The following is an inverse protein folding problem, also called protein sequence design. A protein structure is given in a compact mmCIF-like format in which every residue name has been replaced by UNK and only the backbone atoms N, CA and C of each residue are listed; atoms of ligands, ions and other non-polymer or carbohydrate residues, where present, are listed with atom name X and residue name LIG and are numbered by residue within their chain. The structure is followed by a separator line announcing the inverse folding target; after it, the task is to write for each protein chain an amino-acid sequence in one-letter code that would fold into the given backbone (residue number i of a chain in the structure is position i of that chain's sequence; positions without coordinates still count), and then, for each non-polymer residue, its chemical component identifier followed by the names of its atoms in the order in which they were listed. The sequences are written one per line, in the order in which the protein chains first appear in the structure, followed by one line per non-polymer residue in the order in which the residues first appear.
data_IF_966190564513
#
_entry.id   IF_966190564513
#
_cell.length_a   1.000
_cell.length_b   1.000
_cell.length_c   1.000
_cell.angle_alpha   90.00
_cell.angle_beta   90.00
_cell.angle_gamma   90.00
#
_symmetry.space_group_name_H-M   'P 1'
#
loop_
_entity.id
_entity.type
_entity.pdbx_description
1 polymer ?
#
# COMPACT_ATOMS: atom_id res chain seq x y z
N UNK A 1 0.84 12.49 -4.06
CA UNK A 1 1.12 13.87 -3.98
C UNK A 1 1.91 14.09 -5.54
N UNK A 2 2.67 13.43 -5.38
CA UNK A 2 3.84 12.96 -6.81
C UNK A 2 2.74 13.32 -8.60
N UNK A 3 1.51 12.82 -8.46
CA UNK A 3 0.92 12.70 -9.55
C UNK A 3 0.41 14.14 -9.78
N UNK A 4 -0.11 15.19 -8.36
CA UNK A 4 -0.09 16.37 -9.10
C UNK A 4 1.16 17.80 -8.25
N UNK A 5 2.42 17.09 -8.85
CA UNK A 5 3.65 17.68 -8.13
C UNK A 5 3.83 19.01 -8.80
N UNK A 6 3.11 19.62 -9.83
CA UNK A 6 3.14 21.23 -10.32
C UNK A 6 2.04 21.73 -9.73
N UNK A 7 0.80 21.70 -8.52
CA UNK A 7 0.13 21.67 -8.16
C UNK A 7 0.67 22.37 -6.81
N UNK A 8 1.00 21.17 -6.26
CA UNK A 8 1.28 21.19 -4.83
C UNK A 8 3.05 22.00 -3.87
N UNK A 9 3.74 21.66 -5.44
CA UNK A 9 5.28 22.04 -5.16
C UNK A 9 5.21 23.58 -4.46
N UNK A 10 5.60 23.34 -3.27
CA UNK A 10 5.84 24.97 -2.32
C UNK A 10 4.52 25.73 -2.19
N UNK A 11 3.50 25.00 -1.81
CA UNK A 11 2.28 25.21 -1.18
C UNK A 11 1.98 24.30 -0.66
N UNK A 12 1.50 24.79 0.77
CA UNK A 12 0.82 24.29 1.94
C UNK A 12 -0.52 23.73 1.74
N UNK A 13 -0.66 22.40 1.76
CA UNK A 13 -1.75 21.14 1.36
C UNK A 13 -2.49 20.85 2.14
N UNK A 14 -3.57 21.07 2.58
CA UNK A 14 -4.80 20.25 3.78
C UNK A 14 -5.13 18.89 2.99
N UNK A 15 -4.22 17.65 3.39
CA UNK A 15 -4.62 15.76 2.65
C UNK A 15 -6.05 15.54 3.80
N UNK A 16 -7.22 15.57 3.39
CA UNK A 16 -8.10 14.82 4.30
C UNK A 16 -8.06 13.23 4.16
N UNK A 17 -7.74 12.62 5.04
CA UNK A 17 -7.79 11.45 5.41
C UNK A 17 -8.73 9.95 6.01
N UNK A 18 -9.37 9.32 5.58
CA UNK A 18 -10.02 8.39 6.64
C UNK A 18 -8.84 7.82 7.94
N UNK A 19 -7.87 7.50 7.11
CA UNK A 19 -7.13 6.55 7.86
C UNK A 19 -6.47 7.40 9.30
N UNK A 20 -7.10 7.01 10.53
CA UNK A 20 -7.14 8.26 11.85
C UNK A 20 -5.49 7.39 12.13
N UNK A 21 -4.95 5.97 12.15
CA UNK A 21 -3.76 5.64 12.26
C UNK A 21 -2.51 6.44 11.58
N UNK A 22 -2.99 6.68 10.38
CA UNK A 22 -1.28 7.28 9.37
C UNK A 22 -1.34 8.40 9.93
N UNK A 23 -2.76 9.41 10.42
CA UNK A 23 -2.82 10.75 10.68
C UNK A 23 -2.02 11.21 11.95
N UNK A 24 -2.11 9.76 12.83
CA UNK A 24 -1.64 9.99 13.84
C UNK A 24 0.14 9.46 13.88
N UNK A 25 0.60 8.83 12.85
CA UNK A 25 1.98 8.25 12.61
C UNK A 25 2.90 9.52 12.30
N UNK A 26 2.06 10.38 11.06
CA UNK A 26 2.28 11.26 10.60
C UNK A 26 2.86 12.82 11.61
N UNK A 27 2.46 12.79 12.53
CA UNK A 27 2.98 13.58 13.57
C UNK A 27 3.84 13.26 14.72
N UNK A 28 4.38 11.41 14.21
CA UNK A 28 5.39 11.13 15.00
C UNK A 28 6.59 11.38 14.20
N UNK A 29 8.14 11.16 15.36
CA UNK A 29 9.21 10.89 14.57
C UNK A 29 9.22 9.85 13.33
N UNK A 30 9.78 10.01 12.28
CA UNK A 30 10.00 8.95 11.11
C UNK A 30 10.38 8.18 11.64
N UNK A 31 11.52 7.86 12.57
CA UNK A 31 12.07 6.68 13.53
C UNK A 31 11.04 6.01 13.85
N UNK A 32 10.00 6.07 14.07
CA UNK A 32 8.68 5.28 15.21
C UNK A 32 7.66 5.02 14.04
N UNK A 33 7.36 5.03 12.68
CA UNK A 33 7.05 4.68 11.94
C UNK A 33 7.40 3.58 11.50
N UNK A 34 6.38 2.69 11.08
CA UNK A 34 6.84 1.06 10.19
C UNK A 34 7.53 1.48 9.11
N UNK A 35 8.20 0.28 8.54
CA UNK A 35 9.51 0.45 7.11
C UNK A 35 8.49 1.16 6.28
N UNK A 36 7.67 0.37 6.01
CA UNK A 36 6.93 1.15 4.92
C UNK A 36 5.69 2.45 4.42
N UNK A 37 5.45 2.80 6.10
CA UNK A 37 5.19 4.04 5.84
C UNK A 37 6.25 5.19 6.38
N UNK A 38 7.40 4.56 6.42
CA UNK A 38 8.65 5.34 6.64
C UNK A 38 9.01 6.20 5.14
N UNK A 39 8.80 5.16 4.06
CA UNK A 39 9.39 5.12 3.41
C UNK A 39 8.35 5.89 2.40
N UNK A 40 7.29 5.74 2.92
CA UNK A 40 5.85 6.67 2.22
C UNK A 40 5.64 8.37 2.58
N UNK A 41 6.57 8.49 4.10
CA UNK A 41 6.67 9.53 4.38
C UNK A 41 8.13 10.49 4.19
N UNK A 42 9.01 9.76 3.69
CA UNK A 42 10.23 10.35 2.94
C UNK A 42 9.88 10.86 1.83
N UNK A 43 9.41 10.18 1.03
CA UNK A 43 8.91 10.47 -0.33
C UNK A 43 7.62 11.79 -0.08
N UNK A 44 6.99 12.29 0.85
CA UNK A 44 6.52 13.30 1.01
C UNK A 44 6.79 14.44 1.82
N UNK A 45 8.61 14.44 2.22
CA UNK A 45 9.09 15.47 2.67
C UNK A 45 9.21 16.80 1.83
N UNK A 46 9.00 15.86 0.40
CA UNK A 46 9.46 17.49 -0.41
C UNK A 46 8.07 18.30 -0.39
N UNK A 47 7.47 17.59 0.05
CA UNK A 47 5.81 18.89 0.20
C UNK A 47 5.62 19.50 0.98
N UNK A 48 4.70 20.53 1.30
CA UNK A 48 4.39 20.82 2.93
C UNK A 48 2.97 20.43 3.00
N UNK A 49 2.53 19.55 3.71
CA UNK A 49 1.40 19.14 3.81
C UNK A 49 0.82 18.47 5.39
N UNK A 50 -0.27 19.03 5.45
CA UNK A 50 -1.09 18.93 7.00
C UNK A 50 -2.30 17.73 6.73
N UNK A 51 -2.09 16.76 7.43
CA UNK A 51 -3.00 15.78 7.38
C UNK A 51 -4.02 15.88 8.74
N UNK A 52 -5.47 15.75 8.21
CA UNK A 52 -6.60 15.71 8.63
C UNK A 52 -7.84 14.85 8.66
N UNK A 53 -7.51 14.17 9.92
CA UNK A 53 -8.60 12.71 9.78
C UNK A 53 -9.90 13.51 9.38
N UNK A 54 -10.21 12.59 8.69
CA UNK A 54 -12.45 12.70 8.68
C UNK A 54 -12.62 11.20 8.13
N UNK A 55 -14.19 11.34 9.18
CA UNK A 55 -14.82 9.49 8.80
C UNK A 55 -14.96 9.49 7.62
N UNK A 56 -15.02 8.23 7.23
CA UNK A 56 -15.60 7.88 6.11
C UNK A 56 -16.41 8.15 5.65
N UNK A 57 -17.45 8.46 6.11
CA UNK A 57 -19.32 9.02 5.64
C UNK A 57 -19.07 10.30 5.36
N UNK A 58 -17.92 10.86 5.84
CA UNK A 58 -17.82 12.50 4.95
C UNK A 58 -16.84 12.41 3.57
N UNK A 59 -16.51 11.37 3.07
CA UNK A 59 -15.38 10.78 2.00
C UNK A 59 -15.75 10.35 0.87
N UNK A 60 -17.19 10.59 0.53
CA UNK A 60 -17.69 9.77 -0.50
C UNK A 60 -17.04 10.07 -1.82
N UNK A 61 -16.64 10.99 -2.01
CA UNK A 61 -15.87 11.26 -3.41
C UNK A 61 -15.20 10.66 -3.63
N UNK A 62 -13.79 10.39 -2.23
CA UNK A 62 -12.54 9.66 -2.56
C UNK A 62 -12.82 7.93 -2.29
N UNK A 63 -13.68 8.14 -1.85
CA UNK A 63 -14.14 6.26 -1.66
C UNK A 63 -15.13 5.77 -2.61
N UNK A 64 -15.19 6.29 -3.12
CA UNK A 64 -16.11 6.33 -4.75
C UNK A 64 -15.14 6.02 -5.51
N UNK A 65 -14.24 6.80 -5.95
CA UNK A 65 -13.34 6.99 -6.82
C UNK A 65 -11.90 5.57 -6.65
N UNK A 66 -11.88 5.30 -5.17
CA UNK A 66 -10.71 4.54 -4.69
C UNK A 66 -11.58 2.68 -4.56
N UNK A 67 -13.11 2.81 -4.93
CA UNK A 67 -13.69 1.54 -5.21
C UNK A 67 -14.02 1.09 -6.57
N UNK A 68 -13.86 2.28 -7.50
CA UNK A 68 -14.30 2.10 -8.99
C UNK A 68 -12.76 2.47 -9.67
N UNK A 69 -11.54 2.43 -9.56
CA UNK A 69 -10.66 2.23 -10.08
C UNK A 69 -10.54 2.02 -11.88
N UNK A 70 -10.56 3.06 -12.81
CA UNK A 70 -10.42 2.98 -14.29
C UNK A 70 -8.86 1.77 -14.34
N UNK A 71 -9.41 1.09 -15.44
CA UNK A 71 -7.94 -0.11 -15.56
C UNK A 71 -7.16 0.46 -16.39
N UNK A 72 -6.18 1.20 -15.86
CA UNK A 72 -5.02 1.90 -16.44
C UNK A 72 -3.75 0.75 -16.15
N UNK A 73 -2.93 0.80 -17.11
CA UNK A 73 -1.80 0.40 -17.48
C UNK A 73 -0.89 0.20 -16.68
N UNK A 74 -0.94 1.03 -15.37
CA UNK A 74 0.45 1.72 -14.95
C UNK A 74 0.36 1.41 -13.21
N UNK A 75 -0.78 0.43 -13.12
CA UNK A 75 -0.63 0.40 -11.60
C UNK A 75 -0.26 -0.71 -11.05
N UNK A 76 1.77 -0.87 -11.10
CA UNK A 76 2.45 -1.47 -10.77
C UNK A 76 2.68 -1.46 -9.23
N UNK A 77 1.45 -2.44 -8.56
CA UNK A 77 2.08 -2.81 -7.34
C UNK A 77 3.04 -3.36 -7.08
N UNK A 78 4.22 -2.20 -6.62
CA UNK A 78 5.31 -2.62 -6.39
C UNK A 78 5.16 -3.25 -4.51
N UNK A 79 4.46 -4.65 -4.49
CA UNK A 79 4.72 -5.42 -3.07
C UNK A 79 6.59 -5.27 -3.10
N UNK A 80 7.25 -4.16 -2.21
CA UNK A 80 8.66 -4.51 -2.37
C UNK A 80 9.30 -6.25 -1.79
N UNK A 81 8.75 -7.16 -2.48
CA UNK A 81 9.14 -8.56 -2.01
C UNK A 81 10.77 -9.08 -2.22
N UNK A 82 11.27 -7.76 -2.86
CA UNK A 82 12.88 -7.30 -3.05
C UNK A 82 13.76 -7.57 -1.71
N UNK A 83 12.56 -7.03 -0.79
CA UNK A 83 13.48 -6.91 0.90
C UNK A 83 12.64 -8.17 1.48
N UNK A 84 12.94 -9.31 1.06
CA UNK A 84 12.45 -10.60 2.11
C UNK A 84 14.00 -10.59 2.92
N UNK A 85 13.59 -11.11 4.24
CA UNK A 85 14.39 -10.93 5.14
C UNK A 85 15.28 -12.39 5.27
N UNK A 86 14.51 -12.82 4.18
CA UNK A 86 15.11 -14.31 3.89
C UNK A 86 16.35 -14.29 3.09
N UNK A 87 17.15 -15.07 3.09
CA UNK A 87 18.39 -16.01 2.50
C UNK A 87 17.95 -16.53 1.44
N UNK A 88 18.59 -16.55 0.26
CA UNK A 88 18.40 -17.30 -0.67
C UNK A 88 18.28 -19.16 -0.90
N UNK A 89 19.26 -19.68 0.03
CA UNK A 89 19.04 -20.78 0.56
C UNK A 89 17.66 -21.18 1.44
N UNK A 90 17.01 -19.81 2.40
CA UNK A 90 16.08 -20.18 2.78
C UNK A 90 14.74 -20.06 2.19
N UNK A 91 14.88 -19.05 1.29
CA UNK A 91 13.91 -19.19 -0.07
C UNK A 91 13.67 -20.55 -0.61
N UNK A 92 14.97 -20.80 -0.90
CA UNK A 92 14.85 -22.24 -1.26
C UNK A 92 14.11 -23.91 -0.57
N UNK A 93 14.35 -23.24 0.60
CA UNK A 93 13.74 -24.32 1.34
C UNK A 93 12.02 -24.29 1.72
N UNK A 94 11.63 -22.98 1.90
CA UNK A 94 10.20 -22.70 2.12
C UNK A 94 9.81 -22.82 0.52
N UNK A 95 10.33 -22.79 -0.39
CA UNK A 95 9.65 -22.98 -2.26
C UNK A 95 9.61 -24.44 -2.02
N UNK A 96 10.48 -25.81 -1.27
CA UNK A 96 10.43 -26.56 -1.87
C UNK A 96 9.49 -27.11 -0.51
N UNK A 97 9.02 -26.79 0.70
CA UNK A 97 8.19 -27.07 1.86
C UNK A 97 6.68 -27.16 1.27
N UNK A 98 6.84 -25.88 0.44
CA UNK A 98 5.22 -25.23 -0.45
C UNK A 98 4.86 -25.92 -1.05
N UNK A 99 5.75 -26.67 -2.02
CA UNK A 99 5.92 -27.50 -3.22
C UNK A 99 4.58 -28.69 -2.52
N UNK A 100 5.05 -29.37 -1.27
CA UNK A 100 5.03 -30.75 -0.52
C UNK A 100 3.63 -30.18 0.27
N UNK A 101 3.27 -28.76 0.08
CA UNK A 101 1.76 -28.62 0.70
C UNK A 101 0.72 -28.64 -0.07
N UNK A 102 -0.34 -29.59 -0.02
CA UNK A 102 -1.55 -29.79 -1.02
C UNK A 102 -2.51 -27.98 -0.89
N UNK A 103 -2.47 -28.10 0.96
CA UNK A 103 -3.04 -26.87 0.75
C UNK A 103 -2.77 -25.39 -0.06
N UNK A 104 -1.18 -25.47 0.51
CA UNK A 104 -0.65 -24.32 -0.27
C UNK A 104 -0.72 -24.05 -1.85
N UNK A 105 -0.61 -25.22 -2.08
CA UNK A 105 -0.43 -25.18 -3.42
C UNK A 105 -2.04 -25.55 -4.65
N UNK A 106 -3.13 -25.21 -3.45
CA UNK A 106 -4.89 -25.24 -4.26
C UNK A 106 -4.86 -23.66 -3.79
N UNK A 107 -4.11 -22.82 -2.45
CA UNK A 107 -3.99 -21.03 -2.63
C UNK A 107 -3.39 -20.75 -3.67
N UNK A 108 -2.17 -20.98 -3.92
CA UNK A 108 -1.34 -20.51 -5.09
C UNK A 108 -1.79 -20.25 -6.62
N UNK A 109 -2.81 -21.77 -6.74
CA UNK A 109 -4.04 -21.60 -8.05
C UNK A 109 -5.11 -20.88 -8.00
N UNK A 110 -5.68 -20.95 -7.07
CA UNK A 110 -7.02 -19.43 -6.59
C UNK A 110 -6.34 -18.11 -6.72
N UNK A 111 -5.10 -17.89 -6.22
CA UNK A 111 -4.22 -16.72 -6.30
C UNK A 111 -4.04 -16.23 -8.33
N UNK A 112 -3.45 -17.09 -8.96
CA UNK A 112 -3.13 -16.98 -10.18
C UNK A 112 -4.26 -17.15 -11.22
N UNK A 113 -4.91 -17.65 -10.80
CA UNK A 113 -6.66 -18.29 -11.41
C UNK A 113 -8.02 -17.23 -11.09
N UNK A 114 -7.77 -17.23 -10.10
CA UNK A 114 -8.89 -16.64 -9.77
C UNK A 114 -9.73 -17.62 -8.34
N UNK A 115 -10.62 -16.89 -7.92
CA UNK A 115 -11.78 -17.80 -7.23
C UNK A 115 -12.42 -18.51 -7.58
N UNK A 116 -12.61 -20.18 -8.07
CA UNK A 116 -13.43 -20.54 -8.45
C UNK A 116 -15.20 -20.20 -8.16
N UNK A 117 -15.86 -19.66 -9.43
CA UNK A 117 -16.93 -19.13 -9.27
C UNK A 117 -17.79 -20.33 -8.32
N UNK A 118 -18.27 -19.83 -7.12
CA UNK A 118 -19.35 -20.52 -6.65
C UNK A 118 -21.00 -20.64 -7.35
N UNK A 119 -21.13 -21.42 -8.17
CA UNK A 119 -22.41 -21.52 -8.48
C UNK A 119 -23.19 -22.05 -7.52
#
# INVERSE_FOLDING_TARGET
MKKFYHYNFAQPVMVIMDHKLLVSIANKPLSKAPKLEQSMFLNLQAFDYHPIYKPDAQLHVSDSLSRAPISTSDDVYTCHISDTPFNDSRLSEIKAATLLNPALLQLKRIILQGWPDLK
#
